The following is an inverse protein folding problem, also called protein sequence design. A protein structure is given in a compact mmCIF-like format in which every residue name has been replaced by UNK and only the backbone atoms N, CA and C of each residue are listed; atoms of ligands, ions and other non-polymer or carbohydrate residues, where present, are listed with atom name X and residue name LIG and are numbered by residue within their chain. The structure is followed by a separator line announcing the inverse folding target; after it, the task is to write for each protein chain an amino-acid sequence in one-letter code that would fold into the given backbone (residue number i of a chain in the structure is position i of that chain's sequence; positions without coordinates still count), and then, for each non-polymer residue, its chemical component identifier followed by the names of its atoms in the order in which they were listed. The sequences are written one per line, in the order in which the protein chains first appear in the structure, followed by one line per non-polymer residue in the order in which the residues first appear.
data_IF_554062282827
#
_entry.id   IF_554062282827
#
_cell.length_a   1.000
_cell.length_b   1.000
_cell.length_c   1.000
_cell.angle_alpha   90.00
_cell.angle_beta   90.00
_cell.angle_gamma   90.00
#
_symmetry.space_group_name_H-M   'P 1'
#
loop_
_entity.id
_entity.type
_entity.pdbx_description
1 polymer ?
#
# COMPACT_ATOMS: atom_id res chain seq x y z
N UNK A 1 6.15 -7.51 5.09
CA UNK A 1 6.89 -7.07 4.38
C UNK A 1 6.16 -5.34 3.64
N UNK A 2 7.29 -4.50 3.91
CA UNK A 2 7.05 -3.27 3.00
C UNK A 2 8.23 -3.16 2.09
N UNK A 3 8.25 -1.99 0.97
CA UNK A 3 9.88 -1.85 0.54
C UNK A 3 10.37 -0.84 1.33
N UNK A 4 11.77 -0.33 0.82
CA UNK A 4 12.18 0.26 1.16
C UNK A 4 11.48 1.73 1.20
N UNK A 5 11.35 2.72 2.20
CA UNK A 5 10.92 3.80 2.24
C UNK A 5 9.02 3.65 2.36
N UNK A 6 8.17 3.13 2.67
CA UNK A 6 6.99 2.67 2.47
C UNK A 6 7.16 2.56 4.19
N UNK A 7 5.51 3.37 4.85
CA UNK A 7 5.44 3.34 6.31
C UNK A 7 4.34 2.00 6.44
N UNK A 8 4.42 1.83 7.58
CA UNK A 8 3.15 0.88 8.32
C UNK A 8 2.36 2.02 9.25
N UNK A 9 0.42 1.59 9.50
CA UNK A 9 0.15 2.25 10.33
C UNK A 9 -0.18 0.78 11.75
N UNK A 10 -0.46 -0.06 11.12
CA UNK A 10 -1.05 -1.45 11.20
C UNK A 10 0.08 -2.98 10.75
N UNK A 11 1.52 -2.77 10.69
CA UNK A 11 1.75 -4.19 10.31
C UNK A 11 1.74 -4.88 11.54
N UNK A 12 1.84 -6.46 10.90
CA UNK A 12 1.35 -7.46 11.84
C UNK A 12 2.82 -8.60 12.06
N UNK A 13 3.04 -8.94 12.95
CA UNK A 13 4.33 -10.12 13.12
C UNK A 13 3.54 -10.76 14.32
N UNK A 14 4.48 -12.17 14.65
CA UNK A 14 4.29 -13.25 15.41
C UNK A 14 5.74 -13.83 15.87
N UNK A 15 5.40 -13.80 17.12
CA UNK A 15 6.82 -14.94 17.36
C UNK A 15 6.76 -15.55 18.61
N UNK A 16 7.37 -16.61 18.59
CA UNK A 16 6.88 -17.62 19.82
C UNK A 16 8.05 -17.88 20.87
N UNK A 17 7.08 -17.63 22.22
CA UNK A 17 7.64 -17.52 23.07
C UNK A 17 8.06 -18.49 24.11
N UNK A 18 8.67 -18.15 24.96
CA UNK A 18 8.62 -19.61 25.91
C UNK A 18 7.76 -19.55 27.25
N UNK A 19 7.16 -20.31 28.18
CA UNK A 19 5.87 -20.70 28.29
C UNK A 19 6.15 -19.42 30.39
N UNK A 20 5.77 -18.20 29.65
CA UNK A 20 5.31 -16.97 30.22
C UNK A 20 6.30 -16.74 31.02
N UNK A 21 6.46 -15.14 30.88
CA UNK A 21 6.39 -14.26 31.85
C UNK A 21 6.06 -12.42 31.68
N UNK A 22 5.27 -12.29 30.78
CA UNK A 22 4.87 -11.13 30.75
C UNK A 22 3.21 -10.69 29.91
N UNK A 23 2.13 -9.73 30.95
CA UNK A 23 0.79 -9.98 29.99
C UNK A 23 0.97 -9.05 29.04
N UNK A 24 0.20 -9.42 27.98
CA UNK A 24 0.24 -8.51 26.61
C UNK A 24 0.71 -7.35 26.56
N UNK A 25 0.15 -6.45 27.69
CA UNK A 25 0.64 -5.13 28.18
C UNK A 25 1.75 -4.38 28.30
N UNK A 26 2.85 -5.71 29.53
CA UNK A 26 3.75 -5.88 29.53
C UNK A 26 4.88 -5.99 28.58
N UNK A 27 4.62 -6.86 27.56
CA UNK A 27 5.19 -7.10 26.13
C UNK A 27 5.14 -5.32 25.14
N UNK A 28 3.71 -4.67 24.99
CA UNK A 28 3.79 -3.48 24.31
C UNK A 28 4.83 -2.65 25.22
N UNK A 29 4.87 -2.40 26.10
CA UNK A 29 6.01 -1.70 26.92
C UNK A 29 6.73 -1.99 26.88
N UNK A 30 7.43 -3.15 27.34
CA UNK A 30 8.62 -3.23 27.13
C UNK A 30 9.50 -3.40 26.06
N UNK A 31 8.81 -4.24 24.86
CA UNK A 31 9.28 -4.05 23.28
C UNK A 31 9.51 -2.01 23.06
N UNK A 32 8.56 -1.12 23.27
CA UNK A 32 8.48 0.37 23.02
C UNK A 32 9.67 0.73 23.59
N UNK A 33 10.32 0.57 25.33
CA UNK A 33 11.13 1.04 25.71
C UNK A 33 12.43 0.91 25.11
N UNK A 34 12.60 -0.38 24.08
CA UNK A 34 13.79 -0.58 23.52
C UNK A 34 13.86 -0.52 21.65
N UNK A 35 12.58 0.14 21.02
CA UNK A 35 12.80 0.11 20.05
C UNK A 35 13.19 1.29 19.60
N UNK A 36 13.54 2.01 18.67
CA UNK A 36 13.82 3.45 18.15
C UNK A 36 12.49 4.08 17.91
N UNK A 37 12.88 5.29 18.53
CA UNK A 37 11.49 5.89 18.36
C UNK A 37 10.13 5.88 16.05
N UNK A 38 11.14 5.87 15.60
CA UNK A 38 10.16 4.91 14.34
C UNK A 38 9.67 3.78 14.39
N UNK A 39 9.44 3.06 15.08
CA UNK A 39 9.18 2.05 15.40
C UNK A 39 8.14 1.53 16.41
N UNK A 40 7.28 1.51 16.79
CA UNK A 40 6.66 1.15 17.56
C UNK A 40 5.53 0.02 17.75
N UNK A 41 5.53 -0.59 18.93
CA UNK A 41 4.19 -1.90 19.18
C UNK A 41 2.90 -1.33 19.84
N UNK A 42 1.54 -1.38 18.95
CA UNK A 42 0.84 -0.63 19.01
C UNK A 42 0.07 -1.52 19.88
N UNK A 43 -0.09 -3.16 20.28
CA UNK A 43 -0.48 -3.51 20.88
C UNK A 43 0.15 -5.13 20.63
N UNK A 44 0.19 -5.99 21.67
CA UNK A 44 0.43 -7.43 21.64
C UNK A 44 -1.09 -7.85 22.24
N UNK A 45 -0.89 -9.12 22.05
CA UNK A 45 -2.15 -10.07 21.97
C UNK A 45 -1.57 -11.33 21.69
N UNK A 46 -2.24 -12.51 22.95
CA UNK A 46 -1.95 -14.18 22.48
C UNK A 46 -2.73 -14.13 21.59
N UNK A 47 -2.33 -15.83 20.98
CA UNK A 47 -2.90 -15.79 19.62
C UNK A 47 -3.03 -17.26 19.58
N UNK A 48 -3.78 -18.07 18.79
CA UNK A 48 -3.78 -20.02 18.60
C UNK A 48 -2.38 -20.20 18.15
N UNK A 49 -2.42 -21.16 18.19
CA UNK A 49 -0.80 -21.82 17.83
C UNK A 49 -0.95 -22.13 16.38
N UNK A 50 -1.98 -22.15 15.42
CA UNK A 50 -1.59 -22.21 14.42
C UNK A 50 -2.22 -21.02 13.60
N UNK A 51 -1.78 -19.71 14.13
CA UNK A 51 -1.95 -18.52 13.78
C UNK A 51 -0.56 -17.98 13.45
N UNK A 52 -0.36 -17.43 12.18
CA UNK A 52 0.41 -17.55 11.17
C UNK A 52 0.08 -16.05 10.60
N UNK A 53 1.20 -14.87 10.77
CA UNK A 53 1.13 -13.09 10.27
C UNK A 53 0.69 -13.24 9.15
N UNK A 54 1.79 -14.05 8.41
CA UNK A 54 1.62 -14.18 6.88
C UNK A 54 0.81 -14.78 6.05
N UNK A 55 0.36 -15.69 7.03
CA UNK A 55 0.01 -16.66 6.05
C UNK A 55 -1.93 -16.84 6.04
N UNK A 56 -2.34 -16.34 7.42
CA UNK A 56 -3.68 -16.29 8.05
C UNK A 56 -4.18 -14.98 7.81
N UNK A 57 -3.43 -14.16 6.91
CA UNK A 57 -4.45 -12.58 7.03
C UNK A 57 -5.08 -12.90 5.76
N UNK A 58 -6.74 -12.27 5.73
CA UNK A 58 -7.68 -12.23 4.45
C UNK A 58 -7.24 -10.74 3.68
N UNK A 59 -6.76 -10.26 4.00
CA UNK A 59 -6.24 -9.25 2.73
C UNK A 59 -5.60 -7.81 3.43
N UNK A 60 -5.17 -7.03 2.93
CA UNK A 60 -4.58 -6.03 3.40
C UNK A 60 -5.09 -4.22 3.06
N UNK A 61 -5.24 -3.20 3.68
CA UNK A 61 -5.31 -2.34 3.29
C UNK A 61 -4.52 -1.28 3.44
N UNK A 62 -3.86 -0.47 2.17
CA UNK A 62 -2.78 0.38 1.59
C UNK A 62 -3.44 1.62 1.18
N UNK A 63 -3.08 2.54 1.99
CA UNK A 63 -2.92 4.51 1.62
C UNK A 63 -1.45 4.42 0.81
N UNK A 64 -2.45 5.04 -0.27
CA UNK A 64 -1.43 6.27 -0.56
C UNK A 64 -1.85 7.90 -1.02
N UNK A 65 -0.49 8.81 -0.58
CA UNK A 65 -1.10 9.76 0.23
C UNK A 65 -0.09 10.34 -0.85
N UNK A 66 -1.06 11.51 -1.92
CA UNK A 66 -0.36 12.85 -2.72
C UNK A 66 -1.08 13.99 -1.97
N UNK A 67 0.34 14.98 -1.94
CA UNK A 67 -0.09 15.94 -1.40
C UNK A 67 -0.13 17.34 -3.60
N UNK A 68 -1.27 17.77 -3.64
CA UNK A 68 -1.51 18.32 -4.94
C UNK A 68 -1.26 19.97 -4.86
N UNK A 69 -0.39 20.31 -3.55
CA UNK A 69 -0.32 22.12 -3.46
C UNK A 69 0.79 22.20 -4.18
N UNK A 70 0.78 24.03 -3.99
CA UNK A 70 1.70 24.56 -4.38
C UNK A 70 2.94 24.45 -3.52
N UNK A 71 2.88 24.26 -2.11
CA UNK A 71 4.03 24.29 -1.51
C UNK A 71 3.76 22.75 -0.67
N UNK A 72 4.78 21.89 -0.43
CA UNK A 72 4.30 21.11 0.57
C UNK A 72 4.88 21.52 2.43
N UNK A 73 3.71 20.68 3.26
CA UNK A 73 3.73 21.79 4.34
C UNK A 73 5.15 20.05 5.02
N UNK A 74 5.96 21.25 6.08
CA UNK A 74 6.92 20.11 6.02
C UNK A 74 7.05 19.02 6.87
N UNK A 75 5.51 18.85 7.55
CA UNK A 75 5.02 17.90 8.14
C UNK A 75 4.39 16.61 7.29
N UNK A 76 4.09 17.36 6.12
CA UNK A 76 3.95 15.68 4.79
C UNK A 76 5.52 15.22 4.27
N UNK A 77 6.58 15.93 4.46
CA UNK A 77 7.84 15.50 3.83
C UNK A 77 8.50 14.24 4.01
N UNK A 78 8.54 13.49 3.28
CA UNK A 78 8.58 12.01 3.60
C UNK A 78 7.36 10.61 3.73
N UNK A 79 6.20 11.42 3.92
CA UNK A 79 4.77 10.88 4.08
C UNK A 79 3.67 11.07 2.86
N UNK A 80 3.96 12.01 2.19
CA UNK A 80 2.89 12.23 0.70
C UNK A 80 3.86 12.38 -0.51
N UNK A 81 3.70 11.97 -1.29
CA UNK A 81 4.16 12.36 -2.97
C UNK A 81 3.48 13.76 -3.14
N UNK A 82 4.57 14.47 -3.43
CA UNK A 82 4.51 16.03 -3.31
C UNK A 82 4.62 16.22 -5.01
N UNK A 83 3.05 16.94 -5.53
CA UNK A 83 3.07 16.99 -7.11
C UNK A 83 2.97 18.58 -7.19
N UNK A 84 3.21 19.30 -7.13
CA UNK A 84 3.06 21.01 -7.27
C UNK A 84 2.35 21.09 -8.55
N UNK A 85 1.59 20.64 -8.65
CA UNK A 85 0.34 20.90 -9.81
C UNK A 85 -1.41 19.89 -9.48
N UNK A 86 -2.46 20.87 -10.30
CA UNK A 86 -3.44 20.00 -9.90
C UNK A 86 -3.27 18.68 -10.45
N UNK A 87 -4.32 17.89 -10.09
CA UNK A 87 -4.84 16.58 -10.05
C UNK A 87 -6.12 16.68 -10.58
N UNK A 88 -6.54 16.30 -11.54
CA UNK A 88 -8.31 15.73 -12.40
C UNK A 88 -8.67 14.51 -11.04
N UNK A 89 -9.51 15.11 -10.10
CA UNK A 89 -9.97 13.98 -9.24
C UNK A 89 -10.80 13.15 -9.80
N UNK A 90 -11.81 13.81 -10.55
CA UNK A 90 -12.67 12.53 -10.98
C UNK A 90 -12.10 11.77 -12.09
N UNK A 91 -11.06 12.07 -13.02
CA UNK A 91 -10.22 11.39 -14.22
C UNK A 91 -9.39 10.22 -12.25
N UNK A 92 -8.98 10.44 -11.56
CA UNK A 92 -8.28 9.80 -10.52
C UNK A 92 -9.94 8.85 -10.33
N UNK A 93 -10.38 9.57 -9.43
CA UNK A 93 -11.87 8.27 -8.74
C UNK A 93 -12.43 7.45 -9.65
N UNK A 94 -12.65 7.96 -11.04
CA UNK A 94 -13.27 7.18 -11.80
C UNK A 94 -12.19 5.90 -12.66
N UNK A 95 -11.08 6.45 -13.05
CA UNK A 95 -9.77 5.19 -13.43
C UNK A 95 -9.71 4.64 -12.01
N UNK A 96 -9.44 4.67 -11.24
CA UNK A 96 -9.71 3.98 -10.12
C UNK A 96 -10.06 2.99 -9.94
N UNK A 97 -11.44 2.99 -10.51
CA UNK A 97 -12.07 1.78 -10.32
C UNK A 97 -12.51 0.47 -11.44
N UNK A 98 -11.53 0.96 -12.19
CA UNK A 98 -11.26 -0.65 -13.23
C UNK A 98 -10.40 -1.08 -12.59
N UNK A 99 -9.47 -1.16 -11.67
CA UNK A 99 -8.54 -2.39 -10.51
C UNK A 99 -9.23 -2.63 -9.74
N UNK A 100 -10.82 -2.95 -9.64
CA UNK A 100 -11.66 -3.45 -8.18
C UNK A 100 -11.83 -4.65 -8.96
N UNK A 101 -11.89 -6.01 -8.21
CA UNK A 101 -12.50 -6.96 -8.87
C UNK A 101 -10.73 -7.85 -8.69
N UNK A 102 -11.13 -9.26 -9.24
CA UNK A 102 -9.53 -9.88 -9.75
C UNK A 102 -9.29 -9.88 -11.20
N UNK A 103 -7.99 -9.80 -11.11
CA UNK A 103 -7.44 -9.75 -12.41
C UNK A 103 -5.54 -10.36 -12.71
N UNK A 104 -5.60 -10.52 -13.72
CA UNK A 104 -4.17 -10.94 -13.51
C UNK A 104 -3.42 -9.07 -13.72
N UNK A 105 -2.70 -9.32 -12.49
CA UNK A 105 -1.91 -7.64 -12.02
C UNK A 105 -0.50 -8.01 -12.50
N UNK A 106 0.21 -8.71 -13.50
CA UNK A 106 1.55 -8.57 -14.02
C UNK A 106 2.09 -7.61 -14.74
N UNK A 107 1.08 -6.59 -15.36
CA UNK A 107 1.17 -5.35 -16.22
C UNK A 107 1.43 -4.62 -14.65
N UNK A 108 0.92 -4.79 -13.55
CA UNK A 108 1.05 -3.76 -12.58
C UNK A 108 2.46 -4.41 -11.49
N UNK A 109 3.16 -4.86 -12.09
CA UNK A 109 4.05 -5.94 -11.32
C UNK A 109 5.42 -5.75 -11.34
N UNK A 110 6.39 -5.45 -10.58
CA UNK A 110 8.08 -5.35 -11.01
C UNK A 110 8.62 -7.12 -10.69
N UNK A 111 9.57 -6.68 -11.78
CA UNK A 111 10.21 -8.26 -11.08
C UNK A 111 11.33 -7.70 -10.64
N UNK A 112 11.60 -8.80 -9.08
CA UNK A 112 12.22 -8.90 -8.19
C UNK A 112 13.35 -10.24 -7.99
N UNK A 113 13.13 -10.69 -9.17
CA UNK A 113 14.59 -12.09 -9.16
C UNK A 113 13.47 -13.09 -8.89
N UNK A 114 12.89 -13.24 -8.87
CA UNK A 114 12.03 -14.29 -7.99
C UNK A 114 10.75 -14.11 -8.80
N UNK A 115 9.82 -14.93 -9.30
CA UNK A 115 8.49 -15.38 -10.28
C UNK A 115 7.99 -15.55 -8.65
N UNK A 116 6.59 -14.71 -9.11
CA UNK A 116 5.19 -15.06 -8.14
C UNK A 116 5.01 -16.66 -8.36
N UNK A 117 3.86 -17.40 -7.58
CA UNK A 117 3.46 -18.12 -7.98
C UNK A 117 1.80 -18.36 -8.97
N UNK A 118 1.84 -16.94 -8.58
CA UNK A 118 0.47 -16.43 -9.45
C UNK A 118 0.42 -15.03 -9.29
N UNK A 119 0.03 -14.09 -10.92
CA UNK A 119 0.30 -12.43 -10.42
C UNK A 119 -1.93 -12.23 -10.16
N UNK A 120 -2.49 -13.35 -10.73
CA UNK A 120 -4.00 -13.13 -10.09
C UNK A 120 -4.42 -12.61 -8.76
N UNK A 121 -5.00 -11.21 -8.46
CA UNK A 121 -5.17 -10.84 -7.17
C UNK A 121 -6.25 -10.55 -7.71
N UNK A 122 -7.02 -9.84 -6.31
CA UNK A 122 -8.15 -9.41 -6.01
C UNK A 122 -8.25 -8.09 -5.48
N UNK A 123 -8.77 -7.01 -5.85
CA UNK A 123 -8.83 -5.57 -5.09
C UNK A 123 -10.29 -5.59 -4.84
N UNK A 124 -10.78 -5.84 -3.38
CA UNK A 124 -11.93 -5.45 -3.34
C UNK A 124 -12.66 -4.00 -3.09
N UNK A 125 -11.73 -3.14 -3.01
CA UNK A 125 -12.15 -1.68 -3.05
C UNK A 125 -11.26 -0.84 -3.50
N UNK A 126 -11.38 0.44 -4.58
CA UNK A 126 -10.40 1.08 -4.40
C UNK A 126 -11.04 2.57 -3.74
N UNK A 127 -10.75 3.04 -2.55
CA UNK A 127 -11.10 4.70 -2.80
C UNK A 127 -10.60 5.99 -2.44
N UNK A 128 -10.85 7.09 -3.28
CA UNK A 128 -10.08 8.24 -4.08
C UNK A 128 -11.02 9.08 -3.02
N UNK A 129 -10.40 9.42 -1.95
CA UNK A 129 -10.49 11.04 -1.01
C UNK A 129 -9.64 12.16 -1.13
N UNK A 130 -10.26 13.26 -1.22
CA UNK A 130 -9.14 14.31 -0.69
C UNK A 130 -10.29 15.60 0.27
N UNK A 131 -9.04 16.05 0.95
CA UNK A 131 -8.94 17.20 1.88
C UNK A 131 -8.06 18.12 1.15
N UNK A 132 -8.90 19.44 0.85
CA UNK A 132 -7.91 20.19 0.79
C UNK A 132 -6.86 19.67 -0.95
N UNK A 133 -5.50 19.67 -0.51
CA UNK A 133 -4.39 19.62 -1.45
C UNK A 133 -4.33 18.17 -1.13
N UNK A 134 -4.93 17.75 -0.01
CA UNK A 134 -4.23 16.20 0.25
C UNK A 134 -4.90 15.10 -0.40
N UNK A 135 -4.59 14.38 -1.50
CA UNK A 135 -5.70 13.14 -2.06
C UNK A 135 -4.74 11.93 -1.40
N UNK A 136 -5.90 11.27 -1.17
CA UNK A 136 -5.40 9.88 -0.70
C UNK A 136 -6.44 8.51 -1.73
N UNK A 137 -5.44 7.54 -2.24
CA UNK A 137 -5.80 6.38 -2.58
C UNK A 137 -5.77 5.10 -1.82
N UNK A 138 -7.08 4.68 -1.13
CA UNK A 138 -6.94 3.50 -0.76
C UNK A 138 -7.34 2.23 -1.14
N UNK A 139 -6.37 0.96 -1.17
CA UNK A 139 -7.05 0.28 -1.77
C UNK A 139 -6.83 -1.13 -1.15
N UNK A 140 -8.30 -1.82 -0.79
CA UNK A 140 -8.15 -2.77 -0.17
C UNK A 140 -8.08 -4.08 -1.18
N UNK A 141 -7.52 -5.29 -0.70
CA UNK A 141 -7.26 -6.44 -1.49
C UNK A 141 -6.79 -7.90 -0.48
N UNK A 142 -6.79 -8.60 -1.19
CA UNK A 142 -6.55 -9.98 -0.77
C UNK A 142 -4.81 -9.93 -0.71
N UNK A 143 -4.21 -9.59 -1.68
CA UNK A 143 -2.91 -9.59 -1.70
C UNK A 143 -2.34 -8.22 -2.58
N UNK A 144 -1.30 -7.96 -2.78
CA UNK A 144 -0.29 -7.22 -3.32
C UNK A 144 1.14 -7.85 -4.25
N UNK A 145 0.95 -7.27 -5.20
CA UNK A 145 2.17 -7.82 -5.70
C UNK A 145 3.44 -6.88 -5.72
N UNK A 146 4.74 -6.95 -5.63
CA UNK A 146 5.92 -6.01 -5.60
C UNK A 146 5.22 -5.01 -6.73
N UNK A 147 5.80 -3.62 -5.21
CA UNK A 147 5.22 -2.43 -6.36
C UNK A 147 3.97 -2.40 -7.11
N UNK A 148 3.40 -3.50 -6.81
CA UNK A 148 1.70 -3.38 -7.25
C UNK A 148 1.04 -1.90 -6.86
N UNK A 149 0.80 -1.30 -6.09
CA UNK A 149 0.02 -0.38 -5.05
C UNK A 149 0.79 1.30 -5.96
N UNK A 150 1.60 0.74 -5.87
CA UNK A 150 3.02 2.12 -6.57
C UNK A 150 2.64 2.57 -7.93
N UNK A 151 2.64 1.49 -8.50
CA UNK A 151 2.90 1.12 -10.35
C UNK A 151 1.09 1.69 -10.60
N UNK A 152 0.56 1.11 -9.89
CA UNK A 152 -1.41 1.71 -10.30
C UNK A 152 -1.46 2.71 -9.72
N UNK A 153 -0.79 3.52 -8.39
CA UNK A 153 -1.14 4.63 -8.33
C UNK A 153 -0.13 6.09 -9.07
N UNK A 154 0.79 5.44 -9.43
CA UNK A 154 1.87 5.92 -10.86
C UNK A 154 1.14 6.59 -11.82
N UNK A 155 0.09 5.18 -12.39
CA UNK A 155 -0.53 5.80 -13.59
C UNK A 155 -1.81 6.20 -13.68
N UNK A 156 -2.90 6.34 -12.55
CA UNK A 156 -3.78 6.69 -12.63
C UNK A 156 -3.38 8.59 -12.30
N UNK A 157 -2.30 8.70 -11.48
CA UNK A 157 -1.52 10.31 -11.61
C UNK A 157 -1.22 10.70 -13.06
N UNK A 158 -0.40 9.68 -14.18
CA UNK A 158 -0.34 10.23 -15.21
C UNK A 158 -1.40 10.48 -16.18
N UNK A 159 -2.68 9.56 -15.68
CA UNK A 159 -4.03 10.00 -16.26
C UNK A 159 -4.94 11.27 -15.63
N UNK A 160 -4.52 11.44 -14.69
CA UNK A 160 -4.90 12.68 -13.98
C UNK A 160 -3.99 14.09 -14.25
N UNK A 161 -2.93 13.68 -14.88
CA UNK A 161 -2.14 14.79 -15.48
C UNK A 161 -2.68 15.13 -17.05
N UNK A 162 -3.31 14.47 -17.56
CA UNK A 162 -3.68 14.05 -19.06
C UNK A 162 -2.21 13.11 -20.16
N UNK A 163 -1.85 12.94 -19.28
CA UNK A 163 -0.15 11.98 -19.88
C UNK A 163 -0.37 10.54 -20.27
N UNK A 164 -1.66 10.22 -20.17
CA UNK A 164 -1.62 8.81 -20.38
C UNK A 164 -2.91 8.52 -20.33
N UNK A 165 -3.42 7.77 -21.40
CA UNK A 165 -4.91 7.51 -21.46
C UNK A 165 -5.69 5.89 -20.73
N UNK A 166 -6.75 6.43 -20.00
CA UNK A 166 -7.29 5.39 -19.50
C UNK A 166 -7.32 4.13 -19.68
N UNK A 167 -7.49 4.11 -21.71
CA UNK A 167 -7.13 3.34 -22.43
C UNK A 167 -6.39 2.60 -22.36
N UNK A 168 -5.15 3.20 -22.25
CA UNK A 168 -3.49 2.24 -22.24
C UNK A 168 -3.34 1.56 -20.58
N UNK A 169 -3.84 2.29 -19.82
CA UNK A 169 -3.77 1.69 -18.64
C UNK A 169 -4.75 0.35 -18.26
N UNK A 170 -5.98 0.67 -18.77
CA UNK A 170 -6.50 -1.01 -19.00
C UNK A 170 -6.15 -1.72 -20.07
N UNK A 171 -5.55 -1.71 -21.27
CA UNK A 171 -4.73 -2.65 -22.08
C UNK A 171 -3.97 -2.90 -21.25
N UNK A 172 -3.23 -2.04 -20.25
CA UNK A 172 -1.86 -2.99 -19.55
C UNK A 172 -2.70 -4.24 -18.34
N UNK A 173 -3.28 -3.82 -17.86
CA UNK A 173 -4.29 -4.94 -17.09
C UNK A 173 -4.86 -5.65 -17.96
N UNK A 174 -5.03 -5.41 -18.78
CA UNK A 174 -5.42 -6.71 -20.02
C UNK A 174 -4.29 -7.48 -20.62
N UNK A 175 -3.29 -7.17 -20.55
CA UNK A 175 -2.39 -7.35 -20.91
C UNK A 175 -1.64 -8.93 -20.53
N UNK A 176 -1.74 -9.02 -19.04
CA UNK A 176 -1.25 -10.17 -18.29
C UNK A 176 0.14 -10.16 -18.83
N UNK A 177 1.07 -8.94 -19.23
CA UNK A 177 2.51 -9.11 -19.29
C UNK A 177 2.83 -7.93 -18.40
N UNK A 178 4.74 -8.35 -18.26
CA UNK A 178 5.30 -7.03 -17.01
C UNK A 178 5.32 -6.20 -17.23
N UNK A 179 4.62 -4.91 -16.62
CA UNK A 179 4.72 -3.55 -17.18
C UNK A 179 5.74 -2.86 -17.21
N UNK A 180 6.16 -1.82 -17.79
CA UNK A 180 7.68 -0.93 -17.23
C UNK A 180 7.56 -0.17 -15.61
N UNK A 181 8.62 -0.25 -14.76
CA UNK A 181 8.71 -0.06 -13.49
C UNK A 181 8.54 1.65 -13.54
N UNK A 182 8.95 2.15 -14.79
CA UNK A 182 9.49 3.47 -14.62
C UNK A 182 8.00 4.70 -14.31
N UNK A 183 6.89 4.32 -13.78
CA UNK A 183 5.70 5.07 -13.65
C UNK A 183 5.61 4.16 -12.14
N UNK A 184 5.93 3.73 -11.42
CA UNK A 184 6.08 3.47 -9.71
C UNK A 184 6.02 4.33 -8.81
N UNK A 185 4.79 4.93 -8.62
CA UNK A 185 4.59 6.10 -7.17
C UNK A 185 6.11 6.37 -6.30
N UNK A 186 6.29 6.91 -5.86
CA UNK A 186 7.20 7.36 -4.91
C UNK A 186 7.19 6.58 -3.47
N UNK A 187 7.95 5.72 -2.97
CA UNK A 187 7.62 5.11 -1.86
C UNK A 187 7.06 5.67 -0.64
N UNK A 188 7.52 6.60 -0.55
CA UNK A 188 6.81 7.75 0.89
C UNK A 188 5.60 7.98 0.90
N UNK A 189 4.83 7.95 0.05
CA UNK A 189 3.36 8.41 -0.16
C UNK A 189 2.75 7.05 0.65
N UNK A 190 3.71 5.67 0.08
CA UNK A 190 2.48 4.31 0.73
C UNK A 190 2.70 4.04 1.89
N UNK A 191 1.76 3.41 2.12
CA UNK A 191 1.76 2.93 4.09
C UNK A 191 0.67 1.56 4.03
N UNK A 192 1.19 0.65 4.96
CA UNK A 192 -0.15 -0.31 4.84
C UNK A 192 -0.94 0.44 6.18
N UNK A 193 -2.12 0.53 5.72
CA UNK A 193 -3.09 0.83 6.82
C UNK A 193 -3.70 -0.07 7.55
N UNK A 194 -4.42 -1.81 7.09
CA UNK A 194 -4.27 -2.53 8.03
C UNK A 194 -4.39 -3.69 7.34
N UNK A 195 -3.88 -4.95 8.37
CA UNK A 195 -3.92 -6.57 7.94
C UNK A 195 -5.07 -6.62 8.54
N UNK A 196 -5.91 -7.53 7.82
CA UNK A 196 -7.28 -8.39 8.32
C UNK A 196 -6.65 -10.05 8.50
N UNK A 197 -7.20 -10.39 9.14
CA UNK A 197 -7.47 -11.83 9.65
C UNK A 197 -8.86 -12.21 10.07
#
# INVERSE_FOLDING_TARGET
RTDAGVHALAQCAHVDLPDDRFSAARWTEALNALLPPGIRVLRCQYVSKDFHARLSPKGKLYRYRIWSGAVLPPFEYGRAWHIPRPLDFEVLKTSAKHFVGTHDFAGFAANRGKQEKSTIRTIYSVRVGRNGPCVTIDFDGDGFLYKMVRLIVGSLVQCALGKLCIEDVNGRLASGQLGPARFAAPAEGLLLVRVRY
#
